data_IF_535139002110
#
_entry.id   IF_535139002110
#
_cell.length_a   1.000
_cell.length_b   1.000
_cell.length_c   1.000
_cell.angle_alpha   90.00
_cell.angle_beta   90.00
_cell.angle_gamma   90.00
#
_symmetry.space_group_name_H-M   'P 1'
#
loop_
_entity.id
_entity.type
_entity.pdbx_description
1 polymer ?
#
# COMPACT_ATOMS: atom_id res chain seq x y z
N UNK A 1 4.14 25.85 -21.11
CA UNK A 1 3.98 26.57 -19.58
C UNK A 1 3.81 25.75 -18.36
N UNK A 2 4.65 26.23 -17.44
CA UNK A 2 4.50 25.12 -16.39
C UNK A 2 2.94 25.43 -15.28
N UNK A 3 2.74 24.46 -14.48
CA UNK A 3 1.39 24.59 -13.63
C UNK A 3 2.10 25.70 -12.69
N UNK A 4 3.50 25.89 -12.55
CA UNK A 4 3.86 26.56 -11.42
C UNK A 4 3.59 27.67 -11.68
N UNK A 5 4.28 28.09 -13.17
CA UNK A 5 4.17 29.45 -14.05
C UNK A 5 2.49 30.29 -14.44
N UNK A 6 1.74 28.93 -14.28
CA UNK A 6 0.17 29.54 -14.37
C UNK A 6 -0.27 30.23 -13.32
N UNK A 7 0.33 29.56 -12.52
CA UNK A 7 -0.33 29.78 -10.99
C UNK A 7 0.33 31.42 -10.53
N UNK A 8 1.83 31.45 -11.31
CA UNK A 8 2.29 32.55 -10.70
C UNK A 8 1.92 33.67 -11.68
N UNK A 9 1.00 33.70 -13.06
CA UNK A 9 0.67 34.65 -13.92
C UNK A 9 -0.91 34.90 -13.44
N UNK A 10 -1.66 34.06 -12.95
CA UNK A 10 -2.74 34.03 -13.12
C UNK A 10 -3.45 34.46 -11.53
N UNK A 11 -2.05 34.43 -10.58
CA UNK A 11 -2.29 34.93 -9.11
C UNK A 11 -1.39 35.68 -8.63
N UNK A 12 -1.14 37.13 -8.92
CA UNK A 12 0.16 37.99 -9.08
C UNK A 12 0.44 37.78 -7.58
N UNK A 13 -0.96 37.64 -6.30
CA UNK A 13 -0.44 38.41 -5.23
C UNK A 13 0.15 36.85 -4.45
N UNK A 14 0.05 35.85 -5.15
CA UNK A 14 0.83 34.67 -4.18
C UNK A 14 2.45 34.85 -5.24
N UNK A 15 2.72 35.54 -5.76
CA UNK A 15 4.19 35.64 -6.73
C UNK A 15 4.91 35.70 -5.68
N UNK A 16 5.34 36.26 -4.92
CA UNK A 16 6.25 36.29 -3.30
C UNK A 16 6.13 35.09 -2.67
N UNK A 17 5.15 34.38 -2.88
CA UNK A 17 5.25 33.00 -1.86
C UNK A 17 5.68 32.46 -2.43
N UNK A 18 5.93 32.61 -3.66
CA UNK A 18 6.21 31.04 -4.91
C UNK A 18 7.34 31.52 -5.47
N UNK A 19 8.48 32.39 -5.01
CA UNK A 19 9.62 32.91 -5.59
C UNK A 19 10.69 32.39 -5.53
N UNK A 20 11.34 31.84 -5.90
CA UNK A 20 12.01 30.72 -5.89
C UNK A 20 11.51 28.71 -5.88
N UNK A 21 10.20 28.97 -5.75
CA UNK A 21 9.76 27.75 -5.74
C UNK A 21 10.02 26.93 -6.60
N UNK A 22 10.22 25.20 -6.14
CA UNK A 22 11.19 24.78 -7.16
C UNK A 22 9.88 23.10 -7.24
N UNK A 23 9.71 22.76 -8.19
CA UNK A 23 8.95 21.57 -8.49
C UNK A 23 10.05 20.12 -8.59
N UNK A 24 10.13 19.08 -8.15
CA UNK A 24 10.89 18.17 -8.14
C UNK A 24 10.04 16.70 -8.19
N UNK A 25 11.23 15.63 -9.12
CA UNK A 25 9.91 14.74 -9.07
C UNK A 25 10.81 13.62 -8.14
N UNK A 26 10.22 13.09 -7.44
CA UNK A 26 10.61 12.02 -6.26
C UNK A 26 10.85 10.30 -6.33
N UNK A 27 11.55 9.70 -6.56
CA UNK A 27 11.43 8.28 -6.59
C UNK A 27 11.18 8.09 -5.40
N UNK A 28 11.37 8.64 -3.81
CA UNK A 28 11.15 8.21 -2.85
C UNK A 28 10.17 8.20 -2.55
N UNK A 29 8.86 9.25 -2.59
CA UNK A 29 7.67 9.35 -2.16
C UNK A 29 6.98 8.00 -2.72
N UNK A 30 6.49 6.75 -2.12
CA UNK A 30 5.55 5.53 -2.18
C UNK A 30 4.03 5.94 -2.09
N UNK A 31 4.41 6.54 -0.15
CA UNK A 31 2.41 6.97 -0.03
C UNK A 31 1.86 7.99 0.13
N UNK A 32 2.49 8.88 -0.55
CA UNK A 32 1.99 10.09 -0.92
C UNK A 32 2.47 10.53 -2.21
N UNK A 33 1.01 11.50 -3.05
CA UNK A 33 1.05 11.39 -4.18
C UNK A 33 2.33 12.94 -4.64
N UNK A 34 2.54 14.11 -2.97
CA UNK A 34 3.43 15.06 -3.16
C UNK A 34 3.71 15.13 -2.06
N UNK A 35 4.48 16.35 -1.71
CA UNK A 35 4.67 16.94 -0.40
C UNK A 35 5.25 17.74 -0.52
N UNK A 36 5.25 19.14 0.31
CA UNK A 36 5.70 20.60 0.24
C UNK A 36 6.56 20.71 1.26
N UNK A 37 7.45 21.64 1.33
CA UNK A 37 7.91 22.52 2.52
C UNK A 37 8.30 24.17 1.93
N UNK A 38 7.36 24.92 2.74
CA UNK A 38 7.19 25.79 2.60
C UNK A 38 8.60 26.83 3.06
N UNK A 39 9.00 26.62 3.92
CA UNK A 39 10.36 27.09 4.18
C UNK A 39 11.39 27.30 3.17
N UNK A 40 11.59 25.87 2.54
CA UNK A 40 12.66 25.94 1.52
C UNK A 40 12.18 26.48 0.00
N UNK A 41 10.39 26.41 -0.39
CA UNK A 41 9.73 26.66 -0.85
C UNK A 41 9.82 25.41 -2.05
N UNK A 42 9.99 23.71 -1.85
CA UNK A 42 10.32 23.10 -2.64
C UNK A 42 8.80 22.16 -2.31
N UNK A 43 8.35 21.81 -3.44
CA UNK A 43 7.48 20.88 -3.98
C UNK A 43 8.00 19.37 -4.51
N UNK A 44 7.57 18.17 -3.64
CA UNK A 44 8.32 16.87 -4.70
C UNK A 44 6.40 16.46 -4.81
N UNK A 45 7.17 15.90 -5.99
CA UNK A 45 5.90 14.73 -6.60
C UNK A 45 6.31 13.53 -7.19
N UNK A 46 5.98 12.81 -6.36
CA UNK A 46 6.07 10.90 -6.63
C UNK A 46 5.82 10.44 -7.74
N UNK A 47 7.31 9.90 -8.31
CA UNK A 47 7.74 9.13 -9.58
C UNK A 47 6.20 8.49 -9.23
N UNK A 48 6.76 7.45 -8.56
CA UNK A 48 6.05 6.07 -8.43
C UNK A 48 4.36 5.80 -8.56
N UNK A 49 3.86 6.76 -8.01
CA UNK A 49 2.37 7.16 -8.17
C UNK A 49 1.85 8.03 -9.39
N UNK A 50 2.73 8.12 -10.25
CA UNK A 50 2.25 9.40 -11.63
C UNK A 50 2.92 8.04 -12.36
N UNK A 51 3.37 7.38 -12.31
CA UNK A 51 3.91 5.96 -13.07
C UNK A 51 2.71 5.56 -13.91
N UNK A 52 2.21 5.16 -12.85
CA UNK A 52 0.53 4.48 -13.06
C UNK A 52 -0.07 5.59 -14.10
N UNK A 53 -0.77 5.20 -15.04
CA UNK A 53 -1.33 5.86 -16.06
C UNK A 53 -2.97 6.66 -15.66
N UNK A 54 -3.55 5.97 -14.82
CA UNK A 54 -5.14 5.83 -14.00
C UNK A 54 -5.03 6.90 -12.88
N UNK A 55 -3.63 7.87 -12.50
CA UNK A 55 -3.25 8.61 -11.37
C UNK A 55 -2.78 9.80 -12.44
N UNK A 56 -2.63 9.96 -14.08
CA UNK A 56 -2.46 11.23 -14.41
C UNK A 56 -3.76 12.04 -14.52
N UNK A 57 -4.54 12.20 -14.45
CA UNK A 57 -5.78 12.98 -14.01
C UNK A 57 -5.59 13.95 -13.24
N UNK A 58 -5.06 13.20 -12.00
CA UNK A 58 -4.79 13.80 -10.80
C UNK A 58 -3.59 14.93 -10.57
N UNK A 59 -2.70 14.47 -11.51
CA UNK A 59 -1.52 15.31 -11.52
C UNK A 59 -1.68 16.79 -10.94
N UNK A 60 -1.91 17.67 -11.82
CA UNK A 60 -2.44 18.97 -11.97
C UNK A 60 -3.08 19.30 -10.29
N UNK A 61 -4.32 18.41 -9.89
CA UNK A 61 -4.86 18.67 -8.33
C UNK A 61 -3.52 18.54 -7.32
N UNK A 62 -2.88 17.30 -7.60
CA UNK A 62 -1.54 17.31 -6.52
C UNK A 62 -0.82 18.14 -6.78
N UNK A 63 -0.27 18.45 -7.73
CA UNK A 63 0.65 19.73 -8.05
C UNK A 63 0.06 21.33 -7.40
N UNK A 64 -1.33 21.37 -7.76
CA UNK A 64 -2.01 22.69 -6.80
C UNK A 64 -2.11 22.53 -5.59
N UNK A 65 -2.22 21.24 -4.71
CA UNK A 65 -2.58 20.85 -3.71
C UNK A 65 -1.33 21.37 -2.59
N UNK A 66 -0.23 21.01 -3.27
CA UNK A 66 1.57 21.06 -2.77
C UNK A 66 1.50 23.16 -2.76
N UNK A 67 1.35 23.75 -3.76
CA UNK A 67 1.83 24.75 -4.30
C UNK A 67 1.02 25.36 -3.18
N UNK A 68 -0.63 25.07 -2.83
CA UNK A 68 -1.33 25.99 -1.64
C UNK A 68 -0.75 25.57 -0.28
N UNK A 69 0.29 24.70 -0.08
CA UNK A 69 0.92 24.10 1.13
C UNK A 69 1.69 25.40 1.13
N UNK A 70 2.86 25.61 0.20
CA UNK A 70 4.18 26.61 -0.04
C UNK A 70 3.26 28.50 0.31
N UNK A 71 1.84 28.46 -0.17
CA UNK A 71 1.46 29.86 -0.16
C UNK A 71 0.97 30.02 1.04
N UNK A 72 0.50 29.13 1.58
CA UNK A 72 0.07 29.25 3.05
C UNK A 72 0.81 29.29 3.74
N UNK A 73 2.12 28.58 3.63
CA UNK A 73 3.31 29.17 4.88
C UNK A 73 3.19 27.66 6.06
N UNK A 74 4.52 28.26 6.72
CA UNK A 74 4.91 27.02 7.57
C UNK A 74 3.94 27.04 8.80
N UNK A 75 3.75 28.18 9.31
CA UNK A 75 2.49 28.21 10.42
C UNK A 75 1.57 28.57 10.41
N UNK A 76 0.69 28.11 9.25
CA UNK A 76 -0.85 27.55 9.39
C UNK A 76 -1.02 26.02 9.55
N UNK A 77 -1.93 26.21 9.82
CA UNK A 77 -2.53 24.58 9.69
C UNK A 77 -2.94 23.78 8.92
N UNK A 78 -1.86 22.53 8.56
CA UNK A 78 -2.14 21.88 7.60
C UNK A 78 -3.17 21.46 7.41
N UNK A 79 -4.20 21.42 5.74
CA UNK A 79 -5.04 21.26 5.22
C UNK A 79 -6.44 22.01 6.11
N UNK A 80 -5.81 23.35 6.58
CA UNK A 80 -6.88 24.09 7.37
C UNK A 80 -7.52 24.88 6.33
N UNK A 81 -8.78 25.62 6.79
CA UNK A 81 -9.04 27.02 6.35
C UNK A 81 -8.56 27.86 5.38
N UNK A 82 -7.65 28.27 5.75
CA UNK A 82 -6.48 29.14 5.07
C UNK A 82 -5.93 27.93 4.16
N UNK A 83 -5.45 27.40 4.08
CA UNK A 83 -4.78 26.21 3.27
C UNK A 83 -5.98 26.17 2.30
N UNK A 84 -7.06 25.52 2.14
CA UNK A 84 -8.68 25.12 1.55
C UNK A 84 -8.60 26.24 0.09
N UNK A 85 -8.97 27.22 1.38
CA UNK A 85 -9.03 28.94 0.73
C UNK A 85 -8.30 29.06 -0.42
N UNK A 86 -6.84 29.18 -0.37
CA UNK A 86 -5.77 29.29 -1.64
C UNK A 86 -6.24 28.21 -2.87
N UNK A 87 -5.94 26.84 -1.65
CA UNK A 87 -6.36 25.60 -3.18
C UNK A 87 -7.19 25.60 -4.06
N UNK A 88 -8.67 25.80 -3.60
CA UNK A 88 -9.57 26.31 -4.25
C UNK A 88 -9.22 27.52 -5.12
N UNK A 89 -9.04 28.53 -4.35
CA UNK A 89 -8.44 30.12 -5.51
C UNK A 89 -7.50 29.57 -6.75
N UNK A 90 -6.66 28.52 -6.75
CA UNK A 90 -5.89 28.52 -7.36
C UNK A 90 -5.88 27.52 -8.06
N UNK A 91 -7.14 26.80 -8.28
CA UNK A 91 -8.07 25.96 -9.42
C UNK A 91 -8.04 24.29 -9.04
N UNK A 92 -7.64 24.44 -7.38
CA UNK A 92 -7.57 22.57 -6.78
C UNK A 92 -9.25 22.66 -6.71
N UNK A 93 -9.51 21.34 -6.28
CA UNK A 93 -10.59 20.80 -6.01
C UNK A 93 -10.96 21.30 -4.85
N UNK A 94 -10.60 21.69 -3.36
CA UNK A 94 -10.12 21.75 -2.59
C UNK A 94 -10.78 20.16 -1.19
N UNK A 95 -10.16 19.27 -2.69
CA UNK A 95 -9.81 17.86 -1.06
C UNK A 95 -8.75 17.85 -0.65
N UNK A 96 -9.23 17.08 0.76
CA UNK A 96 -7.58 16.77 1.71
C UNK A 96 -6.79 15.98 1.25
N UNK A 97 -7.62 14.22 0.31
CA UNK A 97 -7.16 13.62 0.17
C UNK A 97 -7.03 13.12 -1.17
N UNK A 98 -6.30 12.01 -1.96
CA UNK A 98 -6.93 11.51 -3.09
C UNK A 98 -6.87 9.80 -2.63
N UNK A 99 -7.29 9.17 -3.51
CA UNK A 99 -7.08 7.49 -3.76
C UNK A 99 -6.25 7.23 -4.04
N UNK A 100 -4.96 7.82 -5.16
CA UNK A 100 -4.40 7.88 -6.07
C UNK A 100 -3.07 6.83 -5.22
N UNK A 101 -2.97 5.18 -5.66
CA UNK A 101 -1.74 4.97 -5.06
C UNK A 101 -0.61 4.32 -6.64
N UNK A 102 0.64 4.45 -5.29
CA UNK A 102 1.51 3.65 -6.33
C UNK A 102 1.36 2.72 -7.06
N UNK A 103 1.69 2.42 -8.31
CA UNK A 103 2.12 0.99 -9.27
C UNK A 103 3.04 0.08 -8.41
N UNK A 104 2.10 -1.29 -8.72
CA UNK A 104 2.89 -2.36 -7.44
C UNK A 104 3.00 -1.96 -5.92
N UNK A 105 2.33 -0.96 -5.16
CA UNK A 105 2.77 -0.82 -3.74
C UNK A 105 1.07 -1.43 -3.49
N UNK A 106 0.49 -2.33 -4.19
CA UNK A 106 -1.22 -2.63 -3.53
C UNK A 106 -1.29 -4.17 -4.08
N UNK A 107 -1.53 -4.81 -3.31
CA UNK A 107 -2.36 -5.95 -3.39
C UNK A 107 -1.62 -6.82 -4.60
N UNK A 108 -0.25 -7.23 -4.21
CA UNK A 108 0.21 -8.13 -5.24
C UNK A 108 -0.25 -9.20 -4.88
N UNK A 109 -0.72 -9.77 -4.21
CA UNK A 109 -1.34 -10.93 -3.60
C UNK A 109 -2.89 -11.42 -3.64
N UNK A 110 -3.59 -12.19 -3.58
CA UNK A 110 -4.57 -12.69 -2.92
C UNK A 110 -4.70 -13.72 -2.15
N UNK A 111 -5.27 -13.79 -1.32
CA UNK A 111 -5.55 -14.08 -0.07
C UNK A 111 -6.97 -14.84 0.13
N UNK A 112 -6.88 -15.91 1.13
CA UNK A 112 -8.19 -16.19 1.11
C UNK A 112 -9.15 -16.40 2.69
N UNK A 113 -10.19 -16.16 2.97
CA UNK A 113 -10.56 -15.83 4.33
C UNK A 113 -11.09 -17.45 4.29
N UNK A 114 -10.51 -17.59 5.37
CA UNK A 114 -11.23 -19.48 6.18
C UNK A 114 -12.68 -19.76 6.06
N UNK A 115 -13.38 -18.21 6.36
CA UNK A 115 -14.43 -18.31 6.79
C UNK A 115 -15.64 -18.46 5.80
N UNK A 116 -15.22 -17.82 4.56
CA UNK A 116 -16.20 -17.21 3.69
C UNK A 116 -15.39 -17.48 2.52
N UNK A 117 -14.46 -17.76 1.93
CA UNK A 117 -13.98 -18.30 0.80
C UNK A 117 -13.61 -17.04 0.10
N UNK A 118 -14.11 -15.58 0.58
CA UNK A 118 -13.71 -14.87 -0.60
C UNK A 118 -12.45 -14.59 -0.38
N UNK A 119 -11.92 -14.21 -1.61
CA UNK A 119 -10.30 -13.85 -1.70
C UNK A 119 -10.37 -12.17 -1.46
N UNK A 120 -9.10 -12.05 -0.51
CA UNK A 120 -8.89 -10.70 -0.13
C UNK A 120 -6.94 -10.29 -0.30
N UNK A 121 -7.31 -9.11 -1.00
CA UNK A 121 -6.31 -8.70 -1.56
C UNK A 121 -4.94 -8.17 -0.53
N UNK A 122 -4.04 -8.02 -0.88
CA UNK A 122 -3.05 -8.08 0.30
C UNK A 122 -1.64 -7.60 -0.18
N UNK A 123 -0.93 -6.61 0.65
CA UNK A 123 0.07 -6.40 0.29
C UNK A 123 1.27 -7.30 0.36
N UNK A 124 2.60 -6.95 0.03
CA UNK A 124 3.99 -7.77 0.06
C UNK A 124 4.23 -8.29 1.57
N UNK A 125 4.32 -7.18 2.69
CA UNK A 125 4.44 -7.51 3.82
C UNK A 125 3.25 -8.38 4.34
N UNK A 126 2.00 -7.80 4.44
CA UNK A 126 1.09 -9.37 5.12
C UNK A 126 1.17 -10.55 3.97
N UNK A 127 1.01 -10.31 2.99
CA UNK A 127 1.61 -12.32 2.29
C UNK A 127 2.34 -12.56 3.04
N UNK A 128 3.81 -12.34 3.03
CA UNK A 128 4.83 -13.10 3.77
C UNK A 128 4.56 -13.43 5.01
N UNK A 129 3.80 -12.09 5.97
CA UNK A 129 3.45 -12.96 7.65
C UNK A 129 2.44 -13.94 7.10
N UNK A 130 1.36 -13.78 6.18
CA UNK A 130 0.61 -15.00 5.65
C UNK A 130 1.08 -16.34 5.80
N UNK A 131 2.41 -16.50 4.76
CA UNK A 131 3.25 -17.63 4.01
C UNK A 131 3.99 -17.85 5.27
N UNK A 132 4.25 -17.02 6.52
CA UNK A 132 4.76 -17.29 7.56
C UNK A 132 4.25 -17.85 8.74
N UNK A 133 2.61 -18.47 8.13
CA UNK A 133 2.08 -18.98 9.24
C UNK A 133 1.16 -17.73 9.82
N UNK A 134 1.32 -16.55 10.12
CA UNK A 134 0.40 -15.89 10.74
C UNK A 134 -0.58 -16.05 10.64
N UNK A 135 -1.82 -15.76 11.20
CA UNK A 135 -3.11 -16.03 11.76
C UNK A 135 -3.98 -14.68 12.44
N UNK A 136 -3.22 -13.27 12.31
CA UNK A 136 -3.17 -12.16 13.23
C UNK A 136 -3.76 -11.49 12.22
N UNK A 137 -4.41 -11.63 10.89
CA UNK A 137 -5.15 -10.87 10.07
C UNK A 137 -6.72 -11.38 9.58
N UNK A 138 -7.70 -10.81 9.66
CA UNK A 138 -8.81 -10.95 9.28
C UNK A 138 -9.85 -10.61 8.58
N UNK A 139 -10.73 -10.89 7.75
CA UNK A 139 -11.54 -10.47 6.58
C UNK A 139 -12.59 -9.71 7.44
N UNK A 140 -12.52 -7.88 6.90
CA UNK A 140 -13.50 -7.35 7.78
C UNK A 140 -14.87 -7.56 7.21
N UNK A 141 -15.33 -8.09 6.38
CA UNK A 141 -16.79 -8.52 6.04
C UNK A 141 -17.27 -9.53 6.98
N UNK A 142 -16.42 -10.42 7.54
CA UNK A 142 -17.29 -11.82 8.13
C UNK A 142 -16.38 -11.89 9.34
N UNK A 143 -15.05 -11.23 9.76
CA UNK A 143 -14.24 -11.74 11.04
C UNK A 143 -13.59 -13.29 10.70
N UNK A 144 -13.53 -13.69 9.78
CA UNK A 144 -12.30 -14.66 9.31
C UNK A 144 -10.97 -14.55 9.48
N UNK A 145 -10.48 -15.46 9.37
CA UNK A 145 -8.88 -15.47 9.42
C UNK A 145 -8.84 -15.68 8.08
N UNK A 146 -7.55 -14.54 7.61
CA UNK A 146 -7.27 -14.50 5.77
C UNK A 146 -5.74 -15.51 6.46
N UNK A 147 -5.51 -15.82 4.90
CA UNK A 147 -4.74 -17.02 5.06
C UNK A 147 -4.14 -16.98 3.55
N UNK A 148 -2.81 -17.31 3.35
CA UNK A 148 -1.83 -17.65 2.27
C UNK A 148 -2.79 -18.26 0.83
N UNK A 149 -3.23 -19.28 1.81
CA UNK A 149 -3.82 -20.54 0.95
C UNK A 149 -5.06 -20.63 1.67
N UNK A 150 -6.03 -21.21 1.01
CA UNK A 150 -7.51 -22.42 1.47
C UNK A 150 -7.06 -23.55 2.03
N UNK A 151 -6.69 -23.72 3.33
CA UNK A 151 -6.43 -24.60 4.04
C UNK A 151 -7.57 -25.87 3.40
N UNK A 152 -6.91 -27.19 2.46
CA UNK A 152 -7.77 -27.98 1.89
C UNK A 152 -8.02 -28.52 3.35
N UNK A 153 -9.03 -29.09 3.79
CA UNK A 153 -10.00 -30.28 5.05
C UNK A 153 -7.92 -31.01 4.65
N UNK A 154 -7.82 -31.27 5.90
CA UNK A 154 -6.01 -32.43 5.29
C UNK A 154 -7.17 -33.39 6.05
N UNK A 155 -6.81 -34.33 5.18
CA UNK A 155 -7.03 -35.78 4.63
C UNK A 155 -6.46 -36.32 5.91
N UNK A 156 -6.65 -36.56 7.33
CA UNK A 156 -6.57 -37.08 8.03
C UNK A 156 -5.78 -38.82 7.83
N UNK A 157 -6.18 -38.79 6.99
CA UNK A 157 -5.79 -40.61 6.96
C UNK A 157 -4.45 -41.06 6.45
N UNK A 158 -3.58 -40.10 6.13
CA UNK A 158 -2.09 -40.25 5.45
C UNK A 158 -1.21 -40.53 6.84
N UNK A 159 -1.62 -39.59 7.81
CA UNK A 159 -0.35 -40.21 9.10
C UNK A 159 -1.01 -41.81 10.09
N UNK A 160 -2.32 -41.82 9.48
CA UNK A 160 -1.98 -43.42 10.04
C UNK A 160 -2.13 -44.49 9.64
N UNK A 161 -1.40 -44.41 7.97
CA UNK A 161 -0.82 -45.16 7.23
C UNK A 161 0.67 -45.48 7.08
N UNK A 162 1.94 -44.29 7.40
CA UNK A 162 2.91 -44.50 7.74
C UNK A 162 2.87 -45.18 8.92
N UNK A 163 2.47 -44.79 9.88
CA UNK A 163 2.58 -45.25 11.19
C UNK A 163 2.31 -46.92 11.42
N UNK A 164 1.23 -47.30 10.93
CA UNK A 164 0.94 -48.38 10.79
C UNK A 164 1.66 -49.62 9.98
N UNK A 165 2.36 -48.91 8.35
CA UNK A 165 3.62 -49.37 7.83
C UNK A 165 5.04 -49.48 8.64
N UNK A 166 5.66 -48.30 9.43
CA UNK A 166 6.19 -48.57 10.50
C UNK A 166 5.86 -50.03 11.53
N UNK A 167 4.91 -49.84 11.98
CA UNK A 167 4.44 -50.87 13.43
C UNK A 167 5.11 -51.98 12.96
N UNK A 168 4.27 -52.49 11.45
CA UNK A 168 4.68 -54.07 11.18
C UNK A 168 6.18 -54.22 10.61
N UNK A 169 6.94 -53.65 10.02
CA UNK A 169 8.28 -53.60 9.91
C UNK A 169 9.27 -53.82 11.05
N UNK A 170 8.44 -53.26 12.35
CA UNK A 170 9.38 -53.63 13.58
C UNK A 170 9.15 -55.17 13.98
N UNK A 171 7.99 -55.73 13.74
CA UNK A 171 7.56 -56.82 14.47
C UNK A 171 7.90 -58.09 13.39
N UNK A 172 8.18 -57.79 12.11
CA UNK A 172 8.99 -58.85 10.91
C UNK A 172 10.71 -58.78 11.77
N UNK A 173 11.29 -57.82 12.12
CA UNK A 173 12.36 -57.86 12.78
C UNK A 173 12.90 -58.57 13.79
N UNK A 174 11.92 -58.54 14.39
CA UNK A 174 11.84 -59.14 15.75
C UNK A 174 11.33 -60.67 16.06
N UNK A 175 10.94 -61.79 14.61
CA UNK A 175 10.61 -62.80 14.58
C UNK A 175 11.74 -63.86 13.79
N UNK A 176 13.02 -62.96 13.41
CA UNK A 176 13.42 -63.75 12.23
C UNK A 176 14.64 -64.33 12.92
N UNK A 177 14.85 -64.52 14.20
CA UNK A 177 16.30 -65.18 14.29
C UNK A 177 16.06 -66.12 15.71
N UNK A 178 15.41 -67.54 15.23
CA UNK A 178 15.70 -68.58 15.52
C UNK A 178 15.14 -69.76 14.84
N UNK A 179 16.12 -69.99 14.56
CA UNK A 179 16.60 -71.59 13.39
C UNK A 179 17.94 -71.67 13.10
N UNK A 180 18.95 -72.34 13.83
CA UNK A 180 19.65 -73.48 13.29
C UNK A 180 20.12 -74.33 14.31
N UNK A 181 20.68 -75.26 14.98
CA UNK A 181 21.11 -76.02 15.10
C UNK A 181 20.38 -77.46 14.68
#
# INVERSE_FOLDING_TARGET
>A
MSILEQVRQGFPHHRSALEGCEIRISHRLTRSAGNACAKTRTVGISAPIFTARENHPQFRNTVLHELAHVIAGSRVQAHGTRWRKIFIEIGGNGERCHEMRARGQHYQHQAVCQRCGSEVEVGTRVWNRLKAGSRDYYHQGCGGVVTAEIESPQNDQKSGMLQRIRGRLRQALLFGSTEKS
#
